data_IF_064199505764
#
_entry.id   IF_064199505764
#
_cell.length_a   1.000
_cell.length_b   1.000
_cell.length_c   1.000
_cell.angle_alpha   90.00
_cell.angle_beta   90.00
_cell.angle_gamma   90.00
#
_symmetry.space_group_name_H-M   'P 1'
#
loop_
_entity.id
_entity.type
_entity.pdbx_description
1 polymer ?
#
# COMPACT_ATOMS: atom_id res chain seq x y z
N UNK A 1 1.76 5.12 -17.75
CA UNK A 1 1.54 4.19 -18.44
C UNK A 1 2.78 3.31 -18.30
N UNK A 2 4.10 3.80 -17.87
CA UNK A 2 5.66 2.96 -18.10
C UNK A 2 5.38 2.13 -16.93
N UNK A 3 5.30 2.95 -15.73
CA UNK A 3 5.08 2.63 -14.17
C UNK A 3 4.35 1.21 -14.11
N UNK A 4 2.88 0.94 -14.66
CA UNK A 4 2.22 0.09 -14.37
C UNK A 4 2.78 -1.05 -15.25
N UNK A 5 3.61 -1.21 -16.22
CA UNK A 5 3.90 -2.00 -17.28
C UNK A 5 5.07 -2.84 -16.25
N UNK A 6 5.89 -2.17 -15.70
CA UNK A 6 7.07 -2.56 -14.69
C UNK A 6 6.39 -2.97 -13.44
N UNK A 7 5.48 -3.97 -13.47
CA UNK A 7 5.12 -4.39 -11.95
C UNK A 7 6.03 -5.23 -11.53
N UNK A 8 6.79 -5.68 -11.76
CA UNK A 8 8.05 -6.18 -11.06
C UNK A 8 8.47 -5.08 -10.04
N UNK A 9 8.87 -3.77 -10.58
CA UNK A 9 8.94 -3.06 -9.58
C UNK A 9 8.06 -2.79 -8.37
N UNK A 10 6.73 -2.41 -8.82
CA UNK A 10 5.92 -2.20 -8.17
C UNK A 10 5.37 -3.47 -7.13
N UNK A 11 5.79 -4.35 -7.29
CA UNK A 11 5.65 -6.01 -6.54
C UNK A 11 7.23 -5.52 -5.55
N UNK A 12 8.50 -4.87 -5.88
CA UNK A 12 9.01 -4.67 -4.88
C UNK A 12 8.62 -3.54 -4.27
N UNK A 13 8.30 -2.57 -4.65
CA UNK A 13 7.81 -1.42 -3.68
C UNK A 13 6.68 -1.84 -2.77
N UNK A 14 5.53 -2.94 -3.08
CA UNK A 14 5.14 -3.61 -2.06
C UNK A 14 5.51 -4.28 -1.11
N UNK A 15 6.64 -5.17 -1.35
CA UNK A 15 7.60 -6.27 -0.36
C UNK A 15 8.18 -5.08 -0.01
N UNK A 16 9.05 -3.78 -0.12
CA UNK A 16 10.33 -3.00 0.82
C UNK A 16 9.31 -2.11 1.32
N UNK A 17 9.03 -0.69 0.55
CA UNK A 17 7.81 0.45 1.03
C UNK A 17 6.44 0.27 1.59
N UNK A 18 6.29 -0.87 1.01
CA UNK A 18 4.53 -0.26 1.50
C UNK A 18 4.97 -1.64 3.05
N UNK A 19 5.31 -2.92 3.21
CA UNK A 19 5.70 -3.18 4.70
C UNK A 19 6.30 -2.88 5.52
N UNK A 20 7.17 -1.52 5.04
CA UNK A 20 8.09 -0.94 6.23
C UNK A 20 7.26 0.13 6.98
N UNK A 21 7.83 -0.51 8.40
CA UNK A 21 9.20 -0.97 8.56
C UNK A 21 8.23 -2.61 9.03
N UNK A 22 8.98 -3.58 8.83
CA UNK A 22 8.81 -5.15 9.09
C UNK A 22 8.58 -5.54 10.45
N UNK A 23 8.64 -4.85 11.68
CA UNK A 23 9.21 -4.91 12.63
C UNK A 23 8.37 -4.35 14.00
N UNK A 24 7.77 -4.08 14.77
CA UNK A 24 7.30 -5.40 15.31
C UNK A 24 5.69 -6.06 14.20
N UNK A 25 5.73 -4.99 13.23
CA UNK A 25 4.67 -5.24 12.15
C UNK A 25 4.62 -3.91 11.29
N UNK A 26 4.44 -4.50 9.83
CA UNK A 26 4.33 -3.75 9.00
C UNK A 26 3.06 -1.82 9.39
N UNK A 27 3.74 -1.28 9.57
CA UNK A 27 2.63 0.10 9.54
C UNK A 27 1.23 0.07 9.19
N UNK A 28 1.25 -0.47 7.40
CA UNK A 28 0.41 -0.64 7.21
C UNK A 28 -0.84 -1.31 7.44
N UNK A 29 -0.08 -2.22 8.07
CA UNK A 29 -0.87 -3.13 9.02
C UNK A 29 -1.60 -2.81 10.27
N UNK A 30 -0.98 -2.11 11.11
CA UNK A 30 -1.15 -1.09 12.25
C UNK A 30 -2.33 -0.23 11.58
N UNK A 31 -2.20 0.66 10.35
CA UNK A 31 -3.03 1.76 9.83
C UNK A 31 -4.11 1.30 9.91
N UNK A 32 -4.43 0.27 8.99
CA UNK A 32 -5.69 -0.11 8.68
C UNK A 32 -6.81 -0.88 10.01
N UNK A 33 -6.17 -1.31 10.64
CA UNK A 33 -6.55 -1.50 12.04
C UNK A 33 -7.13 -0.37 12.55
N UNK A 34 -6.01 0.55 13.09
CA UNK A 34 -6.81 2.04 13.37
C UNK A 34 -7.99 2.46 12.58
N UNK A 35 -7.55 2.35 11.17
CA UNK A 35 -8.81 2.86 10.48
C UNK A 35 -9.73 2.26 10.96
N UNK A 36 -9.96 0.82 10.63
CA UNK A 36 -11.23 0.33 10.86
C UNK A 36 -11.86 0.30 12.78
N UNK A 37 -11.31 0.41 13.34
CA UNK A 37 -11.75 1.29 14.79
C UNK A 37 -11.61 2.32 14.27
N UNK A 38 -11.89 3.10 13.59
CA UNK A 38 -12.45 4.48 13.43
C UNK A 38 -11.61 5.52 13.41
N UNK A 39 -10.62 5.34 13.47
CA UNK A 39 -8.90 6.20 13.14
C UNK A 39 -9.00 8.15 14.35
N UNK A 40 -9.47 7.62 14.97
CA UNK A 40 -9.89 8.07 16.13
C UNK A 40 -8.87 8.83 16.39
N UNK A 41 -8.19 9.94 16.68
CA UNK A 41 -7.29 10.53 17.03
C UNK A 41 -5.87 10.65 16.10
N UNK A 42 -6.35 10.13 14.49
CA UNK A 42 -4.98 10.09 13.99
C UNK A 42 -5.18 11.29 13.07
N UNK A 43 -3.39 12.12 12.97
CA UNK A 43 -3.03 13.23 12.75
C UNK A 43 -2.68 13.03 11.07
N UNK A 44 -2.89 14.36 10.30
CA UNK A 44 -2.15 14.42 9.08
C UNK A 44 -1.09 13.46 8.85
N UNK A 45 -0.26 13.67 9.58
CA UNK A 45 1.02 12.55 9.51
C UNK A 45 0.49 11.01 9.19
N UNK A 46 -0.12 10.47 10.10
CA UNK A 46 -0.91 9.20 10.40
C UNK A 46 -1.18 9.09 8.86
N UNK A 47 -2.13 9.79 8.33
CA UNK A 47 -2.95 9.63 7.00
C UNK A 47 -1.76 9.45 5.57
N UNK A 48 -0.76 10.32 5.96
CA UNK A 48 0.60 10.42 4.98
C UNK A 48 1.30 9.10 5.16
N UNK A 49 1.30 8.39 6.40
CA UNK A 49 1.80 7.28 6.38
C UNK A 49 1.27 5.88 6.04
N UNK A 50 -0.01 6.31 6.14
CA UNK A 50 -0.86 5.06 5.54
C UNK A 50 -1.04 5.39 3.78
N UNK A 51 -1.14 6.37 3.32
CA UNK A 51 -1.08 6.70 2.06
C UNK A 51 0.17 5.84 1.31
N UNK A 52 1.46 6.84 1.93
CA UNK A 52 2.92 6.36 1.31
C UNK A 52 3.06 4.61 1.34
N UNK A 53 2.38 4.02 2.50
CA UNK A 53 2.87 2.44 2.62
C UNK A 53 1.35 1.98 2.24
N UNK A 54 0.14 2.10 2.00
CA UNK A 54 -0.79 1.80 1.26
C UNK A 54 -0.70 1.49 -0.67
N UNK A 55 -0.01 3.12 -0.74
CA UNK A 55 0.01 3.19 -2.39
C UNK A 55 0.57 2.24 -3.06
N UNK A 56 1.75 1.39 -3.04
CA UNK A 56 2.14 0.19 -3.80
C UNK A 56 0.99 -0.64 -3.86
N UNK A 57 0.61 -1.22 -3.06
CA UNK A 57 -0.42 -2.24 -2.60
C UNK A 57 -1.78 -1.56 -3.70
N UNK A 58 -1.81 -0.45 -3.69
CA UNK A 58 -3.32 -0.12 -4.68
C UNK A 58 -2.75 -0.54 -5.79
N UNK A 59 -1.51 0.20 -6.47
CA UNK A 59 -1.35 0.14 -7.73
C UNK A 59 -0.75 -1.34 -8.16
N UNK A 60 -0.45 -2.49 -7.21
CA UNK A 60 -0.28 -3.28 -7.24
C UNK A 60 -1.89 -4.35 -8.09
N UNK A 61 -2.58 -3.73 -6.93
CA UNK A 61 -4.45 -4.46 -7.73
C UNK A 61 -4.62 -3.97 -8.30
N UNK A 62 -4.42 -2.16 -8.96
CA UNK A 62 -5.28 -1.61 -10.11
C UNK A 62 -4.36 -3.01 -11.27
N UNK A 63 -3.38 -2.61 -11.23
CA UNK A 63 -2.14 -3.85 -12.24
C UNK A 63 -2.70 -4.84 -12.97
N UNK A 64 -3.44 -6.19 -11.73
CA UNK A 64 -3.84 -7.11 -11.32
C UNK A 64 -5.16 -7.37 -12.12
N UNK A 65 -5.56 -6.31 -11.50
CA UNK A 65 -7.66 -6.29 -11.86
C UNK A 65 -7.15 -6.11 -13.24
N UNK A 66 -6.09 -5.03 -13.95
CA UNK A 66 -6.33 -4.35 -15.32
C UNK A 66 -5.40 -6.32 -16.00
N UNK A 67 -4.69 -6.67 -15.52
CA UNK A 67 -3.91 -7.64 -16.50
C UNK A 67 -4.93 -8.97 -16.39
N UNK A 68 -6.02 -9.19 -15.48
CA UNK A 68 -7.44 -10.22 -15.56
C UNK A 68 -8.47 -9.88 -16.19
N UNK A 69 -8.48 -8.53 -16.59
CA UNK A 69 -9.94 -8.02 -17.28
C UNK A 69 -9.66 -7.45 -19.27
N UNK A 70 -8.17 -7.16 -18.56
CA UNK A 70 -7.42 -6.82 -20.24
C UNK A 70 -6.98 -8.47 -20.62
N UNK A 71 -7.81 -9.08 -21.03
CA UNK A 71 -6.94 -10.00 -22.50
C UNK A 71 -6.26 -9.14 -22.73
#
# INVERSE_FOLDING_TARGET
>A
MELLKNWKLILLLCLTLGLAPFKPEPHIVGKLRWIAGGAKGMTAMDWFDTLLHGLPFLLLIVIIILKIFKK
#
